data_IF_469157042920
#
_entry.id   IF_469157042920
#
_cell.length_a   1.000
_cell.length_b   1.000
_cell.length_c   1.000
_cell.angle_alpha   90.00
_cell.angle_beta   90.00
_cell.angle_gamma   90.00
#
_symmetry.space_group_name_H-M   'P 1'
#
loop_
_entity.id
_entity.type
_entity.pdbx_description
1 polymer ?
#
# COMPACT_ATOMS: atom_id res chain seq x y z
N UNK A 1 -0.49 -24.51 21.05
CA UNK A 1 1.08 -24.20 21.39
C UNK A 1 1.30 -23.01 21.27
N UNK A 2 1.61 -21.83 21.98
CA UNK A 2 1.96 -20.42 21.55
C UNK A 2 3.56 -19.71 22.33
N UNK A 3 4.05 -19.56 21.39
CA UNK A 3 5.08 -18.89 21.48
C UNK A 3 6.74 -20.16 21.46
N UNK A 4 7.43 -19.67 21.11
CA UNK A 4 8.55 -18.85 20.97
C UNK A 4 9.35 -19.23 19.13
N UNK A 5 8.88 -18.31 18.39
CA UNK A 5 9.68 -18.57 16.50
C UNK A 5 11.01 -17.42 16.89
N UNK A 6 11.50 -17.66 17.92
CA UNK A 6 12.21 -15.99 18.35
C UNK A 6 13.41 -16.37 19.04
N UNK A 7 13.26 -17.93 19.86
CA UNK A 7 14.77 -18.04 20.76
C UNK A 7 16.11 -17.72 20.66
N UNK A 8 16.64 -16.98 19.45
CA UNK A 8 17.58 -15.75 19.59
C UNK A 8 17.66 -14.68 19.79
N UNK A 9 16.49 -14.04 19.28
CA UNK A 9 15.86 -12.65 19.47
C UNK A 9 15.67 -12.16 20.77
N UNK A 10 15.59 -12.37 22.26
CA UNK A 10 14.71 -10.99 23.26
C UNK A 10 14.46 -9.70 22.17
N UNK A 11 13.33 -9.27 21.99
CA UNK A 11 12.35 -8.57 21.71
C UNK A 11 12.30 -8.02 23.42
N UNK A 12 12.74 -6.43 23.94
CA UNK A 12 12.51 -6.30 24.68
C UNK A 12 10.90 -6.89 25.46
N UNK A 13 10.74 -7.24 26.80
CA UNK A 13 9.83 -7.18 27.55
C UNK A 13 8.45 -5.99 26.97
N UNK A 14 9.14 -5.37 26.25
CA UNK A 14 8.29 -3.82 26.20
C UNK A 14 7.62 -3.55 24.46
N UNK A 15 7.97 -4.79 23.76
CA UNK A 15 7.31 -4.77 22.47
C UNK A 15 5.91 -5.09 22.21
N UNK A 16 5.03 -4.85 23.02
CA UNK A 16 3.23 -4.89 22.51
C UNK A 16 3.14 -4.83 21.17
N UNK A 17 3.86 -5.39 20.14
CA UNK A 17 2.78 -5.75 18.88
C UNK A 17 1.83 -6.83 19.23
N UNK A 18 0.51 -6.27 19.03
CA UNK A 18 -0.10 -6.99 18.66
C UNK A 18 -0.19 -8.18 18.13
N UNK A 19 -0.80 -9.71 18.08
CA UNK A 19 -0.88 -10.81 17.16
C UNK A 19 -1.96 -10.10 16.04
N UNK A 20 -1.54 -10.97 15.01
CA UNK A 20 -2.69 -11.09 13.86
C UNK A 20 -3.65 -11.51 14.45
N UNK A 21 -4.97 -11.04 13.47
CA UNK A 21 -5.34 -10.20 12.50
C UNK A 21 -4.86 -8.46 13.71
N UNK A 22 -3.86 -7.78 12.87
CA UNK A 22 -3.69 -6.37 13.73
C UNK A 22 -4.58 -5.32 13.03
N UNK A 23 -4.50 -4.25 13.91
CA UNK A 23 -5.66 -3.16 13.79
C UNK A 23 -5.08 -2.20 13.88
N UNK A 24 -3.65 -1.78 14.98
CA UNK A 24 -2.47 -0.71 14.57
C UNK A 24 -1.51 -1.62 14.35
N UNK A 25 -0.65 -0.59 13.50
CA UNK A 25 0.48 -1.18 13.76
C UNK A 25 1.46 -2.06 12.67
N UNK A 26 0.15 -1.84 11.50
CA UNK A 26 0.19 -2.69 10.00
C UNK A 26 1.44 -2.72 9.66
N UNK A 27 1.92 -3.66 8.84
CA UNK A 27 2.98 -3.61 8.02
C UNK A 27 2.82 -4.14 6.45
N UNK A 28 2.76 -3.39 5.79
CA UNK A 28 2.18 -3.71 3.93
C UNK A 28 3.34 -4.17 3.03
N UNK A 29 3.58 -5.14 2.27
CA UNK A 29 4.36 -5.42 1.84
C UNK A 29 4.25 -4.96 0.35
N UNK A 30 4.62 -4.54 -0.62
CA UNK A 30 4.61 -4.53 -1.92
C UNK A 30 4.78 -6.05 -2.54
N UNK A 31 4.15 -6.44 -3.32
CA UNK A 31 4.51 -7.56 -4.38
C UNK A 31 5.64 -7.86 -5.17
N UNK A 32 6.53 -8.45 -5.34
CA UNK A 32 7.55 -8.75 -6.30
C UNK A 32 6.97 -8.31 -7.60
N UNK A 33 7.63 -6.92 -8.58
CA UNK A 33 7.31 -6.93 -9.51
C UNK A 33 7.86 -7.12 -10.85
N UNK A 34 8.58 -8.42 -10.82
CA UNK A 34 9.19 -8.79 -11.93
C UNK A 34 9.82 -9.85 -11.95
N UNK A 35 9.32 -10.87 -11.00
CA UNK A 35 9.98 -12.38 -11.38
C UNK A 35 8.15 -13.29 -11.39
N UNK A 36 7.71 -13.37 -12.48
CA UNK A 36 6.16 -13.87 -11.90
C UNK A 36 6.39 -15.11 -12.27
N UNK A 37 7.68 -16.19 -12.50
CA UNK A 37 8.24 -17.29 -12.64
C UNK A 37 8.63 -18.05 -11.39
N UNK A 38 9.24 -16.98 -10.47
CA UNK A 38 10.25 -17.06 -9.17
C UNK A 38 9.31 -16.48 -7.96
N UNK A 39 8.35 -15.80 -8.25
CA UNK A 39 8.00 -14.92 -7.03
C UNK A 39 6.93 -15.92 -6.15
N UNK A 40 6.55 -16.95 -6.89
CA UNK A 40 5.32 -17.73 -6.08
C UNK A 40 6.16 -18.46 -4.59
N UNK A 41 7.91 -19.23 -5.21
CA UNK A 41 8.43 -19.48 -3.94
C UNK A 41 8.96 -18.47 -3.13
N UNK A 42 9.69 -17.03 -3.39
CA UNK A 42 9.91 -15.76 -2.54
C UNK A 42 8.76 -15.56 -1.56
N UNK A 43 7.24 -15.29 -2.46
CA UNK A 43 6.25 -14.84 -1.37
C UNK A 43 6.21 -16.11 -0.06
N UNK A 44 6.41 -17.41 -0.94
CA UNK A 44 5.92 -18.41 0.63
C UNK A 44 6.86 -18.29 1.40
N UNK A 45 8.35 -18.25 0.90
CA UNK A 45 9.58 -18.28 2.15
C UNK A 45 9.20 -16.38 2.73
N UNK A 46 8.67 -15.95 2.13
CA UNK A 46 8.56 -14.59 3.37
C UNK A 46 7.71 -14.71 4.21
N UNK A 47 6.63 -15.45 3.71
CA UNK A 47 5.32 -15.67 4.53
C UNK A 47 5.85 -16.74 6.15
N UNK A 48 6.64 -18.16 5.39
CA UNK A 48 7.31 -18.65 6.36
C UNK A 48 8.30 -18.11 7.34
N UNK A 49 9.26 -17.81 6.87
CA UNK A 49 10.55 -16.50 7.57
C UNK A 49 9.85 -15.44 8.47
N UNK A 50 9.33 -14.63 7.73
CA UNK A 50 8.90 -12.83 8.46
C UNK A 50 7.31 -13.05 8.42
N UNK A 51 6.54 -13.98 7.86
CA UNK A 51 4.69 -13.90 7.82
C UNK A 51 4.64 -13.13 9.50
N UNK A 52 5.01 -13.84 10.75
CA UNK A 52 4.64 -13.14 11.76
C UNK A 52 4.58 -11.66 11.47
N UNK A 53 5.18 -10.95 11.03
CA UNK A 53 5.44 -9.39 10.81
C UNK A 53 5.13 -8.41 9.51
N UNK A 54 4.23 -9.06 8.30
CA UNK A 54 3.78 -8.70 7.25
C UNK A 54 2.60 -9.16 7.70
N UNK A 55 1.43 -7.85 7.20
CA UNK A 55 0.04 -7.86 7.61
C UNK A 55 -0.53 -7.69 6.39
N UNK A 56 0.11 -7.19 4.87
CA UNK A 56 -0.75 -6.76 4.08
C UNK A 56 -0.17 -6.66 2.88
N UNK A 57 -0.52 -7.52 1.88
CA UNK A 57 0.42 -7.85 0.01
C UNK A 57 -0.34 -6.56 -0.60
N UNK A 58 0.37 -5.87 -0.93
CA UNK A 58 0.02 -4.83 -2.12
C UNK A 58 0.26 -5.44 -3.40
N UNK A 59 -0.48 -5.43 -4.63
CA UNK A 59 0.01 -5.46 -6.07
C UNK A 59 0.24 -4.03 -6.69
N UNK A 60 1.59 -3.66 -6.43
CA UNK A 60 1.65 -1.91 -6.57
C UNK A 60 1.73 -1.68 -8.41
N UNK A 61 1.21 -0.39 -8.52
CA UNK A 61 1.34 -0.03 -9.74
C UNK A 61 -0.03 -0.63 -10.91
N UNK A 62 -0.90 -1.46 -9.98
CA UNK A 62 -1.95 -2.28 -10.66
C UNK A 62 -1.43 -3.43 -11.53
N UNK A 63 -0.16 -4.19 -11.01
CA UNK A 63 0.14 -5.23 -11.72
C UNK A 63 -0.08 -6.71 -11.92
N UNK A 64 -1.34 -6.73 -11.22
CA UNK A 64 -2.39 -7.42 -11.22
C UNK A 64 -2.73 -7.70 -13.03
N UNK A 65 -3.18 -6.74 -13.44
CA UNK A 65 -3.62 -6.65 -14.41
C UNK A 65 -2.73 -6.82 -15.70
N UNK A 66 -1.77 -7.14 -15.38
CA UNK A 66 -0.93 -8.01 -16.65
C UNK A 66 -0.99 -9.08 -16.36
N UNK A 67 -1.03 -10.03 -15.22
CA UNK A 67 -1.49 -11.18 -14.46
C UNK A 67 -2.72 -12.26 -14.66
N UNK A 68 -2.75 -13.81 -15.30
CA UNK A 68 -3.73 -14.16 -15.45
C UNK A 68 -4.33 -14.46 -14.11
N UNK A 69 -6.03 -14.29 -14.16
CA UNK A 69 -6.81 -14.51 -13.08
C UNK A 69 -6.75 -15.76 -11.78
N UNK A 70 -6.16 -16.49 -12.50
CA UNK A 70 -5.85 -18.12 -11.56
C UNK A 70 -4.61 -18.01 -10.80
N UNK A 71 -3.34 -17.13 -11.37
CA UNK A 71 -2.75 -16.62 -10.40
C UNK A 71 -2.56 -15.61 -9.79
N UNK A 72 -3.64 -14.91 -9.67
CA UNK A 72 -4.24 -14.16 -8.85
C UNK A 72 -4.41 -14.61 -7.36
N UNK A 73 -5.25 -15.16 -7.61
CA UNK A 73 -6.73 -16.05 -7.13
C UNK A 73 -5.21 -17.19 -5.82
N UNK A 74 -4.39 -17.69 -6.78
CA UNK A 74 -3.34 -18.44 -5.69
C UNK A 74 -3.02 -17.74 -5.00
N UNK A 75 -2.04 -16.41 -5.42
CA UNK A 75 -1.26 -15.62 -4.93
C UNK A 75 -2.32 -14.79 -3.33
N UNK A 76 -3.58 -14.87 -3.91
CA UNK A 76 -4.67 -14.02 -2.76
C UNK A 76 -4.66 -15.28 -1.74
N UNK A 77 -4.89 -16.85 -2.02
CA UNK A 77 -5.55 -17.82 -1.23
C UNK A 77 -3.80 -17.94 -0.59
N UNK A 78 -2.87 -18.02 -0.94
CA UNK A 78 -1.42 -18.08 -0.01
C UNK A 78 -1.13 -17.09 0.86
N UNK A 79 -1.63 -15.66 0.54
CA UNK A 79 -1.31 -14.64 1.45
C UNK A 79 -3.00 -15.03 2.23
N UNK A 80 -3.78 -14.96 2.26
CA UNK A 80 -5.06 -15.76 3.43
C UNK A 80 -5.05 -16.90 4.70
N UNK A 81 -3.28 -17.76 4.11
CA UNK A 81 -3.30 -19.00 4.48
C UNK A 81 -2.30 -18.37 6.33
N UNK A 82 -1.61 -17.46 5.94
CA UNK A 82 -0.66 -16.68 6.34
C UNK A 82 -1.45 -15.18 7.16
N UNK A 83 -2.86 -15.19 7.27
CA UNK A 83 -3.85 -13.95 7.67
C UNK A 83 -2.76 -12.83 7.17
N UNK A 84 -2.51 -12.48 6.34
CA UNK A 84 -2.24 -11.20 5.17
C UNK A 84 -2.97 -11.35 4.02
N UNK A 85 -3.97 -9.93 4.49
CA UNK A 85 -4.66 -9.55 3.34
C UNK A 85 -3.87 -8.78 1.96
N UNK A 86 -4.60 -8.44 1.00
CA UNK A 86 -4.22 -8.80 -0.46
C UNK A 86 -4.82 -7.25 -0.81
N UNK A 87 -4.46 -6.26 -1.32
CA UNK A 87 -4.91 -4.81 -1.85
C UNK A 87 -4.60 -4.37 -3.20
N UNK A 88 -5.56 -4.21 -3.86
CA UNK A 88 -5.19 -3.78 -5.60
C UNK A 88 -4.27 -2.87 -5.99
N UNK A 89 -3.54 -2.07 -4.88
CA UNK A 89 -2.44 -1.06 -5.21
C UNK A 89 -3.50 0.20 -6.31
N UNK A 90 -2.82 0.97 -7.05
CA UNK A 90 -3.08 2.09 -7.88
C UNK A 90 -3.65 1.86 -9.43
N UNK A 91 -4.49 0.96 -9.00
CA UNK A 91 -5.64 0.47 -10.42
C UNK A 91 -6.52 1.17 -10.60
N UNK A 92 -7.54 1.51 -9.98
CA UNK A 92 -8.73 2.18 -9.94
C UNK A 92 -9.12 2.94 -10.69
N UNK A 93 -8.22 3.80 -10.29
CA UNK A 93 -7.92 5.53 -11.68
C UNK A 93 -8.09 4.97 -13.21
N UNK A 94 -7.57 4.28 -13.38
CA UNK A 94 -7.51 3.70 -14.70
C UNK A 94 -9.13 3.35 -15.20
N UNK A 95 -10.10 2.55 -14.53
CA UNK A 95 -11.37 2.57 -15.18
C UNK A 95 -12.45 3.13 -14.04
N UNK A 96 -11.87 3.84 -13.15
CA UNK A 96 -13.01 5.26 -12.91
C UNK A 96 -12.95 6.06 -14.69
N UNK A 97 -11.95 6.40 -14.79
CA UNK A 97 -12.11 7.12 -15.98
C UNK A 97 -13.24 6.84 -16.95
N UNK A 98 -13.32 5.60 -17.26
CA UNK A 98 -14.26 5.14 -17.95
C UNK A 98 -15.91 4.73 -17.51
N UNK A 99 -15.92 5.79 -15.78
CA UNK A 99 -17.37 5.81 -15.70
C UNK A 99 -18.05 4.83 -14.47
N UNK A 100 -18.65 4.96 -13.75
CA UNK A 100 -19.16 4.60 -12.64
C UNK A 100 -19.12 3.21 -12.99
N UNK A 101 -19.92 3.21 -14.21
CA UNK A 101 -20.43 1.24 -13.97
C UNK A 101 -19.17 0.38 -14.45
N UNK A 102 -17.91 1.32 -14.41
CA UNK A 102 -16.39 0.01 -14.80
C UNK A 102 -15.79 0.12 -13.67
N UNK A 103 -16.02 0.97 -12.45
CA UNK A 103 -15.77 0.54 -11.34
C UNK A 103 -16.47 0.06 -10.73
N UNK A 104 -17.58 0.14 -10.63
CA UNK A 104 -18.77 -0.85 -10.50
C UNK A 104 -18.32 -2.66 -10.13
N UNK A 105 -18.19 -3.16 -11.39
CA UNK A 105 -17.78 -3.87 -12.28
C UNK A 105 -16.40 -4.57 -11.58
N UNK A 106 -15.48 -3.94 -11.58
CA UNK A 106 -14.13 -4.00 -10.98
C UNK A 106 -14.06 -4.56 -9.72
N UNK A 107 -14.61 -3.54 -8.75
CA UNK A 107 -15.59 -3.90 -7.28
C UNK A 107 -15.97 -5.08 -7.23
N UNK A 108 -16.46 -5.66 -8.23
CA UNK A 108 -17.17 -7.52 -8.09
C UNK A 108 -16.34 -8.11 -8.35
N UNK A 109 -15.61 -7.87 -9.85
CA UNK A 109 -14.42 -8.55 -9.93
C UNK A 109 -13.10 -8.58 -8.94
N UNK A 110 -12.95 -7.68 -8.33
CA UNK A 110 -12.03 -8.18 -7.15
C UNK A 110 -12.27 -8.83 -5.88
N UNK A 111 -13.78 -8.86 -5.50
CA UNK A 111 -14.29 -9.43 -4.61
C UNK A 111 -14.38 -10.88 -4.99
N UNK A 112 -14.68 -10.93 -6.50
CA UNK A 112 -14.50 -12.91 -7.02
C UNK A 112 -13.31 -13.75 -6.55
N UNK A 113 -12.27 -12.57 -6.76
CA UNK A 113 -10.74 -13.03 -7.38
C UNK A 113 -10.17 -12.87 -5.88
N UNK A 114 -11.13 -12.57 -4.40
CA UNK A 114 -10.57 -12.56 -3.09
C UNK A 114 -9.81 -11.31 -2.50
N UNK A 115 -9.76 -9.94 -3.20
CA UNK A 115 -8.80 -8.95 -3.20
C UNK A 115 -9.85 -8.56 -1.51
N UNK A 116 -8.60 -7.87 -0.32
CA UNK A 116 -9.63 -7.47 0.78
C UNK A 116 -9.81 -5.70 0.63
N UNK A 117 -8.77 -5.24 0.12
CA UNK A 117 -8.85 -3.55 0.08
C UNK A 117 -8.72 -3.10 -1.38
N UNK A 118 -9.53 -2.11 -1.93
CA UNK A 118 -9.01 -1.65 -2.82
C UNK A 118 -8.71 0.06 -2.79
N UNK A 119 -7.30 0.60 -3.11
CA UNK A 119 -6.69 1.38 -3.19
C UNK A 119 -7.27 2.21 -4.16
N UNK A 120 -7.40 3.93 -4.10
CA UNK A 120 -8.19 4.56 -4.50
C UNK A 120 -7.02 5.84 -4.71
N UNK A 121 -6.04 6.13 -5.67
CA UNK A 121 -5.29 7.41 -5.94
C UNK A 121 -6.33 8.82 -6.09
N UNK A 122 -6.47 9.57 -5.02
CA UNK A 122 -7.22 10.24 -4.87
C UNK A 122 -6.09 11.84 -5.49
N UNK A 123 -5.26 11.60 -5.78
CA UNK A 123 -4.11 12.16 -6.29
C UNK A 123 -4.07 12.19 -7.78
N UNK A 124 -4.68 11.01 -8.37
CA UNK A 124 -4.69 10.80 -9.62
C UNK A 124 -5.65 11.50 -10.49
N UNK A 125 -6.97 11.16 -9.52
CA UNK A 125 -8.47 11.10 -10.28
C UNK A 125 -8.86 12.07 -10.85
N UNK A 126 -8.48 13.44 -9.40
CA UNK A 126 -8.91 15.19 -9.86
C UNK A 126 -10.60 15.00 -9.96
N UNK A 127 -11.12 13.83 -8.64
CA UNK A 127 -12.38 14.37 -8.47
C UNK A 127 -13.17 15.15 -7.72
N UNK A 128 -14.18 15.25 -7.38
CA UNK A 128 -14.64 15.89 -6.49
C UNK A 128 -14.77 15.46 -4.89
N UNK A 129 -14.73 15.72 -3.74
CA UNK A 129 -14.56 14.99 -2.85
C UNK A 129 -16.12 14.26 -2.62
N UNK A 130 -16.74 14.64 -2.99
CA UNK A 130 -18.11 13.93 -3.15
C UNK A 130 -18.49 12.75 -3.86
N UNK A 131 -17.27 12.64 -5.37
CA UNK A 131 -17.23 11.43 -5.74
C UNK A 131 -16.56 10.33 -5.34
N UNK A 132 -15.52 10.67 -4.85
CA UNK A 132 -14.56 10.18 -4.19
C UNK A 132 -15.46 9.60 -3.14
N UNK A 133 -16.42 10.16 -2.11
CA UNK A 133 -17.33 9.21 -1.16
C UNK A 133 -18.02 8.67 -1.63
N UNK A 134 -18.72 8.95 -2.74
CA UNK A 134 -19.59 8.13 -3.39
C UNK A 134 -18.71 6.43 -3.64
N UNK A 135 -17.89 6.22 -4.42
CA UNK A 135 -16.62 5.25 -4.65
C UNK A 135 -16.17 4.76 -3.40
N UNK A 136 -16.14 5.15 -2.21
CA UNK A 136 -15.87 4.90 -1.15
C UNK A 136 -17.22 4.35 -0.31
N UNK A 137 -18.54 4.68 -0.40
CA UNK A 137 -19.05 3.98 -0.36
C UNK A 137 -19.68 2.28 -0.99
N UNK A 138 -19.15 2.71 -2.67
CA UNK A 138 -19.74 1.14 -3.13
C UNK A 138 -18.35 0.27 -2.82
N UNK A 139 -17.27 0.66 -2.53
CA UNK A 139 -16.24 -0.68 -2.28
C UNK A 139 -16.48 -1.31 -0.88
N UNK A 140 -17.24 0.01 -0.30
CA UNK A 140 -17.64 -0.48 1.37
C UNK A 140 -19.04 -1.62 1.13
N UNK A 141 -19.69 -1.12 0.31
CA UNK A 141 -21.31 -1.77 0.27
C UNK A 141 -20.85 -3.27 -0.49
N UNK A 142 -20.20 -3.59 -0.83
CA UNK A 142 -19.72 -5.02 -1.70
C UNK A 142 -18.72 -5.47 -0.57
N UNK A 143 -18.62 -5.26 0.52
CA UNK A 143 -17.80 -5.44 1.74
C UNK A 143 -16.30 -5.98 1.53
N UNK A 144 -15.58 -4.57 0.83
CA UNK A 144 -14.18 -4.23 0.57
C UNK A 144 -13.46 -3.27 1.76
N UNK A 145 -12.36 -3.31 1.55
CA UNK A 145 -11.96 -2.10 2.13
C UNK A 145 -11.76 -0.95 0.90
N UNK A 146 -12.04 -0.09 1.55
CA UNK A 146 -11.35 1.18 0.66
C UNK A 146 -10.09 2.27 1.39
N UNK A 147 -9.38 1.95 0.73
CA UNK A 147 -8.14 2.68 1.20
C UNK A 147 -7.72 4.02 -0.17
N UNK A 148 -8.33 4.90 -0.03
CA UNK A 148 -7.47 6.55 0.02
C UNK A 148 -6.57 6.68 -0.15
N UNK A 149 -5.51 6.83 -1.01
CA UNK A 149 -4.45 7.45 -1.24
C UNK A 149 -3.77 8.83 -1.35
N UNK A 150 -4.22 10.03 -0.70
CA UNK A 150 -3.54 11.18 -0.65
C UNK A 150 -2.11 11.19 -0.49
N UNK A 151 -2.02 11.93 -1.85
CA UNK A 151 -0.43 12.50 -1.89
C UNK A 151 -0.45 13.68 -2.06
N UNK A 152 0.42 14.19 -0.99
CA UNK A 152 0.60 15.74 -1.12
C UNK A 152 1.86 16.39 -2.12
N UNK A 153 1.74 16.91 -3.56
CA UNK A 153 2.72 17.27 -4.13
C UNK A 153 3.29 18.56 -3.46
N UNK A 154 4.45 18.08 -3.52
CA UNK A 154 5.46 19.12 -3.52
C UNK A 154 6.29 19.89 -4.79
N UNK A 155 6.49 20.68 -5.14
CA UNK A 155 7.60 21.27 -6.02
C UNK A 155 8.46 21.06 -5.20
N UNK A 156 9.93 20.70 -5.98
CA UNK A 156 11.26 20.56 -5.97
C UNK A 156 11.75 21.42 -4.97
N UNK A 157 11.45 22.67 -5.41
CA UNK A 157 11.27 24.30 -4.97
C UNK A 157 11.19 24.69 -3.55
N UNK A 158 10.00 23.61 -3.00
CA UNK A 158 9.34 23.44 -1.93
C UNK A 158 10.23 23.11 -1.15
N UNK A 159 10.58 21.94 -1.20
CA UNK A 159 12.05 21.39 -0.55
C UNK A 159 13.44 22.45 -0.36
N UNK A 160 13.68 22.64 0.20
CA UNK A 160 14.72 23.65 1.55
C UNK A 160 16.03 22.76 0.71
N UNK A 161 16.89 22.66 -0.32
CA UNK A 161 17.91 22.34 -0.91
C UNK A 161 19.35 22.02 0.05
N UNK A 162 19.55 22.89 1.08
CA UNK A 162 20.74 22.81 2.34
C UNK A 162 20.35 22.01 3.21
N UNK A 163 20.87 21.40 3.96
CA UNK A 163 20.85 20.27 4.21
C UNK A 163 20.89 20.51 6.00
N UNK A 164 21.29 21.45 6.59
CA UNK A 164 20.86 22.00 7.49
C UNK A 164 20.32 23.41 7.83
N UNK A 165 18.85 22.94 8.13
CA UNK A 165 18.29 24.30 8.67
C UNK A 165 17.25 23.59 9.86
N UNK A 166 17.46 25.09 10.76
CA UNK A 166 16.63 25.06 11.88
C UNK A 166 14.97 25.17 11.51
N UNK A 167 13.91 24.56 12.12
CA UNK A 167 11.92 25.08 11.68
C UNK A 167 11.65 26.55 11.95
N UNK A 168 11.88 26.86 10.56
CA UNK A 168 10.85 28.34 10.94
C UNK A 168 11.60 29.35 10.02
N UNK A 169 13.37 28.82 9.34
CA UNK A 169 13.80 29.80 9.13
C UNK A 169 13.34 30.04 7.39
N UNK A 170 13.01 31.66 6.92
CA UNK A 170 12.74 31.88 5.46
C UNK A 170 13.04 31.98 4.48
N UNK A 171 12.96 30.91 3.88
CA UNK A 171 13.59 30.44 2.07
C UNK A 171 12.97 31.28 1.09
N UNK A 172 14.17 32.04 0.62
CA UNK A 172 13.78 32.47 -0.78
C UNK A 172 13.50 31.44 -2.21
N UNK A 173 12.35 31.38 -2.54
CA UNK A 173 12.03 29.80 -3.73
C UNK A 173 12.60 29.91 -4.43
N UNK A 174 13.42 28.59 -4.90
CA UNK A 174 13.78 28.20 -6.04
C UNK A 174 13.09 28.34 -7.34
N UNK A 175 12.95 28.95 -8.68
CA UNK A 175 12.79 28.67 -9.55
C UNK A 175 11.95 27.02 -9.95
N UNK A 176 10.85 27.39 -10.32
CA UNK A 176 9.75 26.47 -10.58
C UNK A 176 10.35 24.89 -11.17
N UNK A 177 10.58 23.76 -10.83
CA UNK A 177 10.79 22.46 -12.01
C UNK A 177 9.89 21.53 -11.25
N UNK A 178 9.83 20.85 -12.78
CA UNK A 178 8.24 19.91 -12.70
C UNK A 178 8.78 18.45 -12.05
N UNK A 179 9.99 17.88 -10.95
CA UNK A 179 10.15 16.79 -10.38
C UNK A 179 8.65 16.76 -9.60
N UNK A 180 8.50 15.13 -9.40
CA UNK A 180 7.04 14.68 -8.54
C UNK A 180 7.74 13.60 -7.73
N UNK A 181 7.25 13.70 -6.61
CA UNK A 181 7.39 13.31 -5.31
C UNK A 181 6.20 12.79 -4.34
N UNK A 182 6.20 11.30 -4.46
CA UNK A 182 4.47 10.66 -3.82
C UNK A 182 4.85 10.02 -2.10
N UNK A 183 4.03 11.23 -1.47
CA UNK A 183 3.59 10.54 -0.32
C UNK A 183 1.81 9.96 -0.39
N UNK A 184 2.45 8.44 0.43
CA UNK A 184 0.59 7.55 1.00
C UNK A 184 0.58 7.94 2.34
N UNK A 185 -0.08 8.48 2.61
CA UNK A 185 -1.24 8.53 3.89
C UNK A 185 -2.37 7.57 4.03
N UNK A 186 -1.96 6.73 5.13
CA UNK A 186 -3.04 5.75 5.52
C UNK A 186 -3.74 6.52 6.68
N UNK A 187 -5.37 6.32 6.67
CA UNK A 187 -6.49 7.27 7.54
C UNK A 187 -5.77 6.66 8.76
N UNK A 188 -5.26 5.43 9.16
CA UNK A 188 -4.65 5.01 10.84
C UNK A 188 -3.18 4.85 10.14
N UNK A 189 -2.50 6.01 11.33
CA UNK A 189 -1.01 5.34 11.64
C UNK A 189 -0.42 6.78 10.49
N UNK A 190 0.47 7.03 10.85
CA UNK A 190 1.79 7.98 10.37
C UNK A 190 2.22 7.79 9.16
N UNK A 191 2.21 9.03 8.92
CA UNK A 191 3.18 9.60 7.42
C UNK A 191 4.69 8.93 7.18
N UNK A 192 4.99 7.40 6.99
CA UNK A 192 6.33 7.48 6.99
C UNK A 192 7.44 8.02 5.43
N UNK A 193 7.86 8.72 5.65
CA UNK A 193 8.78 9.51 5.03
C UNK A 193 10.15 8.76 4.54
N UNK A 194 9.35 7.78 3.39
CA UNK A 194 10.63 6.86 3.16
C UNK A 194 11.69 7.68 2.02
N UNK A 195 12.82 8.00 2.96
CA UNK A 195 14.03 8.67 2.84
C UNK A 195 15.00 7.57 1.91
N UNK A 196 14.76 7.42 0.67
CA UNK A 196 15.99 6.15 -0.01
C UNK A 196 17.26 6.76 0.99
N UNK A 197 17.82 6.36 2.03
CA UNK A 197 19.40 6.42 2.40
C UNK A 197 20.24 5.34 1.53
N UNK A 198 20.24 5.96 -0.38
CA UNK A 198 21.25 5.36 -0.70
C UNK A 198 22.89 6.18 -0.53
N UNK A 199 23.70 5.63 0.04
CA UNK A 199 25.20 6.04 0.28
C UNK A 199 25.57 6.50 1.36
N UNK A 200 25.61 6.18 2.73
CA UNK A 200 27.72 6.26 3.40
C UNK A 200 27.83 5.46 4.35
N UNK A 201 28.31 4.28 4.48
CA UNK A 201 29.45 3.93 5.17
C UNK A 201 29.67 2.29 4.50
#
# INVERSE_FOLDING_TARGET
MSGYYYGWKSFDEYEDRAEKPRRFGVTEMRSPHYTLSSSHNVLEDIFESMGQFVDGLKFSGGSHSLMPKPFIEEVVKRAHQHDVYVSTGDWAEHLIRNGPSAFKEYVEDCKQVGFDTIELNVGSLEIPEETLLRYVRLVKSAGLKAKPKFAVMFNKSDIPSDRDRAFGAYVARAPRSTDKLFLASNPEIEVGVGINKSRIC
#
